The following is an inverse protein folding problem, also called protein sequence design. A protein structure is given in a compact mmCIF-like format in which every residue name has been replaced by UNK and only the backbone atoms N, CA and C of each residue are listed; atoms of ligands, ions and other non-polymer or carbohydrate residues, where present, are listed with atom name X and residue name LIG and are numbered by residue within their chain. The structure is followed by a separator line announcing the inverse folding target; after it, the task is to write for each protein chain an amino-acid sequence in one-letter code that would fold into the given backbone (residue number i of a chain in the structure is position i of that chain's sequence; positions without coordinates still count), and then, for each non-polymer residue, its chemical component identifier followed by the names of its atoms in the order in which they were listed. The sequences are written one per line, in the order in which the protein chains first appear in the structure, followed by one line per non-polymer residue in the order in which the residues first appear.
data_IF_472291248301
#
_entry.id   IF_472291248301
#
_cell.length_a   1.000
_cell.length_b   1.000
_cell.length_c   1.000
_cell.angle_alpha   90.00
_cell.angle_beta   90.00
_cell.angle_gamma   90.00
#
_symmetry.space_group_name_H-M   'P 1'
#
loop_
_entity.id
_entity.type
_entity.pdbx_description
1 polymer ?
#
# COMPACT_ATOMS: atom_id res chain seq x y z
N UNK A 1 78.57 8.83 25.80
CA UNK A 1 78.08 9.89 25.78
C UNK A 1 76.47 10.10 25.00
N UNK A 2 76.06 8.39 24.79
CA UNK A 2 74.73 8.36 23.81
C UNK A 2 73.50 7.94 24.73
N UNK A 3 73.49 7.00 26.18
CA UNK A 3 72.91 6.43 26.63
C UNK A 3 71.76 7.45 27.57
N UNK A 4 72.58 8.87 28.19
CA UNK A 4 72.13 9.97 29.00
C UNK A 4 71.13 10.73 28.06
N UNK A 5 71.93 11.28 26.52
CA UNK A 5 70.52 11.86 25.89
C UNK A 5 69.37 10.91 25.35
N UNK A 6 69.52 9.56 25.49
CA UNK A 6 68.38 8.77 24.61
C UNK A 6 67.47 8.68 25.86
N UNK A 7 67.71 8.96 27.18
CA UNK A 7 66.70 9.24 28.73
C UNK A 7 65.78 10.57 28.28
N UNK A 8 67.32 11.61 28.09
CA UNK A 8 66.86 12.64 27.82
C UNK A 8 65.69 13.18 26.69
N UNK A 9 65.60 12.80 25.56
CA UNK A 9 65.07 12.42 24.64
C UNK A 9 63.50 11.76 24.89
N UNK A 10 63.65 10.61 25.15
CA UNK A 10 62.53 9.84 25.91
C UNK A 10 62.18 10.77 27.11
N UNK A 11 62.43 11.00 27.93
CA UNK A 11 61.74 12.18 28.90
C UNK A 11 61.02 13.38 27.87
N UNK A 12 61.95 14.21 27.04
CA UNK A 12 60.95 15.30 26.59
C UNK A 12 60.17 14.36 25.86
N UNK A 13 60.16 13.55 24.78
CA UNK A 13 58.99 12.92 24.00
C UNK A 13 57.73 12.65 24.81
N UNK A 14 57.67 12.21 26.63
CA UNK A 14 56.93 11.79 27.03
C UNK A 14 56.17 13.29 28.26
N UNK A 15 57.11 13.99 27.94
CA UNK A 15 56.17 15.34 28.52
C UNK A 15 55.98 16.09 27.13
N UNK A 16 56.76 16.34 26.04
CA UNK A 16 55.82 16.85 25.08
C UNK A 16 54.74 15.91 24.65
N UNK A 17 54.18 14.67 25.14
CA UNK A 17 53.24 13.99 24.81
C UNK A 17 51.70 13.97 26.05
N UNK A 18 52.21 14.57 26.84
CA UNK A 18 51.60 14.75 28.33
C UNK A 18 51.20 15.86 27.89
N UNK A 19 51.40 17.16 27.36
CA UNK A 19 51.23 18.50 27.34
C UNK A 19 50.40 18.49 25.95
N UNK A 20 50.13 18.05 24.76
CA UNK A 20 49.01 18.03 24.29
C UNK A 20 47.88 17.38 24.41
N UNK A 21 47.97 16.30 25.13
CA UNK A 21 46.69 15.34 25.71
C UNK A 21 45.61 16.49 26.80
N UNK A 22 46.45 17.36 27.29
CA UNK A 22 45.92 18.40 28.16
C UNK A 22 45.09 19.63 27.75
N UNK A 23 45.19 19.89 26.61
CA UNK A 23 44.71 21.71 26.39
C UNK A 23 43.34 21.01 25.04
N UNK A 24 42.75 20.07 25.16
CA UNK A 24 41.39 19.89 24.01
C UNK A 24 40.76 20.58 25.23
N UNK A 25 40.16 21.94 25.03
CA UNK A 25 39.25 22.50 25.35
C UNK A 25 37.62 22.07 25.16
N UNK A 26 37.33 21.24 25.45
CA UNK A 26 35.76 20.52 25.48
C UNK A 26 34.83 21.94 24.85
N UNK A 27 35.00 21.74 23.81
CA UNK A 27 33.89 22.64 23.04
C UNK A 27 32.32 21.81 23.30
N UNK A 28 31.60 23.21 24.41
CA UNK A 28 29.83 22.14 25.13
C UNK A 28 29.02 21.98 22.97
N UNK A 29 29.93 20.60 22.84
CA UNK A 29 28.40 20.92 21.92
C UNK A 29 27.51 21.51 22.00
N UNK A 30 26.80 22.14 20.63
CA UNK A 30 25.79 22.99 20.88
C UNK A 30 24.63 22.59 21.48
N UNK A 31 23.98 22.47 22.29
CA UNK A 31 22.37 21.71 22.28
C UNK A 31 21.84 22.38 21.39
N UNK A 32 21.35 21.17 20.70
CA UNK A 32 20.63 21.01 19.61
C UNK A 32 19.52 22.41 19.84
N UNK A 33 19.43 23.43 19.24
CA UNK A 33 18.24 24.11 19.43
C UNK A 33 17.46 23.29 18.74
N UNK A 34 15.94 23.23 19.76
CA UNK A 34 14.85 22.35 19.54
C UNK A 34 14.47 23.12 18.17
N UNK A 35 14.55 22.26 17.29
CA UNK A 35 13.89 22.79 15.98
C UNK A 35 12.88 23.60 16.49
N UNK A 36 11.81 24.52 16.57
CA UNK A 36 10.55 24.59 16.60
C UNK A 36 10.11 23.26 16.30
N UNK A 37 8.90 22.25 16.63
CA UNK A 37 8.05 21.50 16.96
C UNK A 37 7.63 22.52 15.49
N UNK A 38 7.49 21.73 14.03
CA UNK A 38 6.56 22.24 13.35
C UNK A 38 4.87 22.66 14.07
N UNK A 39 4.53 23.81 14.09
CA UNK A 39 3.05 23.72 14.28
C UNK A 39 2.27 22.68 13.27
N UNK A 40 1.71 21.55 13.87
CA UNK A 40 1.06 20.86 12.37
C UNK A 40 0.08 21.82 11.88
N UNK A 41 0.41 22.30 10.95
CA UNK A 41 -0.22 22.95 9.99
C UNK A 41 -0.91 21.40 9.19
N UNK A 42 -2.13 21.34 9.11
CA UNK A 42 -2.52 20.14 8.48
C UNK A 42 -2.04 19.85 6.93
N UNK A 43 -1.77 18.37 7.45
CA UNK A 43 -1.62 17.92 5.99
C UNK A 43 -1.67 18.25 4.71
N UNK A 44 -0.86 18.82 4.16
CA UNK A 44 -0.91 19.99 2.98
C UNK A 44 -0.90 18.97 1.90
N UNK A 45 -2.16 18.44 1.21
CA UNK A 45 -2.04 17.79 -0.02
C UNK A 45 -2.20 18.79 -0.92
N UNK A 46 -1.42 18.31 -1.95
CA UNK A 46 -1.41 19.11 -3.52
C UNK A 46 -2.11 18.19 -4.74
N UNK A 47 -2.21 17.16 -4.44
CA UNK A 47 -2.51 16.46 -5.69
C UNK A 47 -1.77 15.97 -6.76
N UNK A 48 -1.69 14.83 -7.64
CA UNK A 48 -0.42 14.67 -8.47
C UNK A 48 -0.18 15.49 -9.67
N UNK A 49 -1.92 16.51 -10.01
CA UNK A 49 -1.62 17.48 -10.34
C UNK A 49 -0.30 18.55 -10.62
N UNK A 50 -0.17 18.73 -9.30
CA UNK A 50 1.12 19.74 -9.01
C UNK A 50 2.35 19.79 -8.82
N UNK A 51 2.62 17.93 -9.16
CA UNK A 51 4.23 17.23 -9.59
C UNK A 51 4.04 17.42 -10.83
N UNK A 52 3.30 17.57 -11.45
CA UNK A 52 3.15 17.22 -13.00
C UNK A 52 4.25 18.51 -13.26
N UNK A 53 4.12 19.78 -13.12
CA UNK A 53 4.76 20.84 -13.71
C UNK A 53 6.43 20.05 -13.52
N UNK A 54 7.00 19.56 -12.51
CA UNK A 54 8.43 19.59 -12.35
C UNK A 54 8.60 17.96 -12.54
N UNK A 55 7.89 16.91 -12.54
CA UNK A 55 7.75 15.68 -12.64
C UNK A 55 7.33 15.31 -13.88
N UNK A 56 6.52 16.03 -15.19
CA UNK A 56 6.20 15.24 -16.26
C UNK A 56 6.06 13.84 -16.53
N UNK A 57 7.77 13.36 -17.42
CA UNK A 57 7.44 12.33 -17.15
C UNK A 57 7.25 11.06 -16.40
N UNK A 58 7.52 11.15 -15.11
CA UNK A 58 7.03 10.43 -14.03
C UNK A 58 5.95 11.06 -13.89
N UNK A 59 4.40 11.76 -13.88
CA UNK A 59 3.11 11.77 -13.79
C UNK A 59 3.02 10.80 -14.85
N UNK A 60 3.55 11.31 -16.16
CA UNK A 60 2.88 10.17 -17.12
C UNK A 60 2.57 8.82 -17.51
N UNK A 61 3.88 8.50 -17.12
CA UNK A 61 4.23 6.90 -16.49
C UNK A 61 3.40 6.27 -15.36
N UNK A 62 3.13 6.82 -14.65
CA UNK A 62 2.02 6.80 -13.14
C UNK A 62 0.41 6.96 -13.81
N UNK A 63 0.25 8.06 -14.69
CA UNK A 63 -1.57 7.90 -15.10
C UNK A 63 -1.97 6.71 -15.70
N UNK A 64 -0.80 5.47 -16.08
CA UNK A 64 -1.04 4.63 -16.85
C UNK A 64 -1.13 3.43 -15.71
N UNK A 65 -0.65 3.84 -14.55
CA UNK A 65 -0.69 2.80 -13.83
C UNK A 65 -2.50 2.18 -12.96
N UNK A 66 -2.08 0.96 -12.66
CA UNK A 66 -3.93 0.54 -12.44
C UNK A 66 -3.96 1.50 -10.88
N UNK A 67 -3.03 1.52 -10.02
CA UNK A 67 -3.16 2.59 -8.55
C UNK A 67 -3.99 3.83 -9.20
N UNK A 68 -3.51 4.45 -9.87
CA UNK A 68 -4.62 5.51 -10.67
C UNK A 68 -6.17 5.25 -10.94
N UNK A 69 -5.83 4.02 -11.28
CA UNK A 69 -7.04 3.40 -11.69
C UNK A 69 -8.37 2.75 -10.62
N UNK A 70 -7.92 3.12 -9.01
CA UNK A 70 -8.17 2.36 -7.98
C UNK A 70 -10.08 3.36 -7.79
N UNK A 71 -10.19 4.19 -8.21
CA UNK A 71 -11.44 5.40 -7.45
C UNK A 71 -11.44 6.32 -8.59
N UNK A 72 -12.69 6.48 -9.07
CA UNK A 72 -12.85 7.55 -10.33
C UNK A 72 -14.03 8.12 -10.38
N UNK A 73 -14.43 9.38 -10.03
CA UNK A 73 -15.63 10.01 -10.77
C UNK A 73 -17.10 9.43 -10.72
N UNK A 74 -17.79 9.27 -10.16
CA UNK A 74 -19.27 8.58 -10.70
C UNK A 74 -19.73 9.09 -11.83
N UNK A 75 -19.27 10.29 -12.79
CA UNK A 75 -19.64 11.03 -13.76
C UNK A 75 -18.40 10.21 -14.97
N UNK A 76 -18.18 9.31 -14.36
CA UNK A 76 -16.93 8.34 -15.55
C UNK A 76 -17.49 8.08 -16.01
N UNK A 77 -18.87 6.89 -14.93
CA UNK A 77 -19.79 5.79 -15.81
C UNK A 77 -20.87 6.28 -16.51
N UNK A 78 -20.72 6.38 -17.83
CA UNK A 78 -21.50 7.04 -19.04
C UNK A 78 -22.97 6.09 -18.27
N UNK A 79 -23.69 6.59 -16.97
CA UNK A 79 -25.26 5.33 -16.62
C UNK A 79 -26.12 6.02 -17.36
N UNK A 80 -26.99 5.49 -17.72
CA UNK A 80 -28.23 6.00 -18.62
C UNK A 80 -29.32 6.10 -17.40
N UNK A 81 -29.91 7.07 -17.08
CA UNK A 81 -30.95 7.60 -16.51
C UNK A 81 -30.39 7.41 -15.00
N UNK A 82 -29.42 7.64 -14.72
CA UNK A 82 -28.98 7.45 -13.09
C UNK A 82 -30.24 7.77 -12.51
N UNK A 83 -30.39 7.78 -11.30
CA UNK A 83 -31.31 8.39 -10.45
C UNK A 83 -30.79 9.15 -9.46
N UNK A 84 -30.94 10.56 -9.13
CA UNK A 84 -30.66 11.33 -8.41
C UNK A 84 -30.58 10.80 -6.93
N UNK A 85 -31.59 9.57 -6.46
CA UNK A 85 -31.68 9.18 -5.17
C UNK A 85 -32.12 7.60 -5.40
N UNK A 86 -31.32 6.79 -4.35
CA UNK A 86 -31.45 5.41 -3.99
C UNK A 86 -31.83 5.50 -3.21
N UNK A 87 -32.79 4.42 -2.38
CA UNK A 87 -33.01 3.94 -0.89
C UNK A 87 -31.80 2.52 -0.71
N UNK A 88 -31.49 2.84 0.39
CA UNK A 88 -30.49 1.42 0.92
C UNK A 88 -30.71 1.10 1.94
N UNK A 89 -31.08 -0.57 2.59
CA UNK A 89 -30.85 -0.88 3.65
C UNK A 89 -29.09 -1.20 4.35
N UNK A 90 -29.27 -1.38 5.34
CA UNK A 90 -27.95 -1.63 6.16
C UNK A 90 -27.86 -3.10 6.02
N UNK A 91 -26.84 -3.42 5.77
CA UNK A 91 -26.61 -4.75 5.05
C UNK A 91 -25.69 -5.45 5.98
N UNK A 92 -24.77 -4.70 6.79
CA UNK A 92 -24.05 -4.62 8.14
C UNK A 92 -25.16 -4.66 9.53
N UNK A 93 -26.23 -4.92 9.55
CA UNK A 93 -27.42 -5.08 10.91
C UNK A 93 -28.55 -5.83 10.19
N UNK A 94 -28.50 -7.02 9.77
CA UNK A 94 -29.49 -8.03 9.28
C UNK A 94 -30.76 -8.33 10.42
N UNK A 95 -30.30 -7.79 11.43
CA UNK A 95 -31.58 -8.24 12.62
C UNK A 95 -32.12 -7.51 12.55
N UNK A 96 -31.91 -5.77 12.88
CA UNK A 96 -32.72 -4.39 12.30
C UNK A 96 -32.04 -3.95 11.63
N UNK A 97 -32.39 -3.69 10.15
CA UNK A 97 -32.15 -2.79 8.87
C UNK A 97 -32.82 -1.74 8.97
N UNK A 98 -32.10 -1.02 9.24
CA UNK A 98 -32.80 0.51 8.96
C UNK A 98 -32.62 1.01 7.32
N UNK A 99 -33.19 1.46 7.05
CA UNK A 99 -33.21 2.16 5.61
C UNK A 99 -32.75 3.54 5.81
N UNK A 100 -32.42 4.34 4.21
CA UNK A 100 -31.94 5.84 4.05
C UNK A 100 -31.68 5.50 2.44
N UNK A 101 -32.37 7.20 2.38
CA UNK A 101 -32.40 7.79 0.85
C UNK A 101 -30.64 8.41 0.96
N UNK A 102 -30.11 7.81 -0.24
CA UNK A 102 -28.89 8.56 -0.68
C UNK A 102 -28.98 9.41 -1.93
N UNK A 103 -28.49 10.45 -1.79
CA UNK A 103 -28.34 11.46 -2.88
C UNK A 103 -27.21 11.18 -3.81
N UNK A 104 -27.19 10.35 -4.86
CA UNK A 104 -26.04 9.96 -5.53
C UNK A 104 -25.39 10.97 -6.01
N UNK A 105 -25.78 12.36 -6.64
CA UNK A 105 -24.81 13.37 -6.55
C UNK A 105 -23.83 13.85 -5.42
N UNK A 106 -24.21 13.86 -4.77
CA UNK A 106 -22.95 13.37 -3.59
C UNK A 106 -21.90 12.24 -3.41
N UNK A 107 -22.16 11.67 -4.11
CA UNK A 107 -21.48 10.10 -4.07
C UNK A 107 -19.58 10.57 -4.51
N UNK A 108 -19.01 9.87 -3.48
CA UNK A 108 -17.74 10.21 -3.84
C UNK A 108 -16.92 9.87 -5.12
N UNK A 109 -17.20 8.73 -5.24
CA UNK A 109 -17.00 8.42 -6.25
C UNK A 109 -17.04 6.91 -6.19
N UNK A 110 -16.32 5.73 -7.99
CA UNK A 110 -16.40 4.57 -7.94
C UNK A 110 -14.91 3.70 -7.61
N UNK A 111 -15.36 3.05 -6.70
CA UNK A 111 -14.15 2.19 -6.27
C UNK A 111 -14.00 0.74 -7.73
N UNK A 112 -12.65 0.76 -7.93
CA UNK A 112 -11.85 0.02 -8.97
C UNK A 112 -13.02 -0.70 -9.89
N UNK A 113 -14.09 0.68 -10.49
CA UNK A 113 -15.11 0.36 -11.56
C UNK A 113 -16.28 -1.02 -10.95
N UNK A 114 -16.37 -1.09 -10.02
CA UNK A 114 -17.33 -2.28 -9.08
C UNK A 114 -18.53 -1.21 -8.37
N UNK A 115 -17.97 -0.77 -7.42
CA UNK A 115 -19.38 0.08 -6.24
C UNK A 115 -18.74 1.46 -5.78
N UNK A 116 -19.74 1.94 -6.29
CA UNK A 116 -20.28 3.43 -5.90
C UNK A 116 -20.31 3.64 -4.25
N UNK A 117 -19.15 4.60 -4.12
CA UNK A 117 -19.03 4.83 -2.88
C UNK A 117 -19.74 6.38 -2.52
N UNK A 118 -20.96 6.40 -1.07
CA UNK A 118 -21.30 7.48 -1.02
C UNK A 118 -21.25 8.43 0.45
N UNK A 119 -21.67 9.54 1.19
CA UNK A 119 -21.67 9.67 2.41
C UNK A 119 -23.31 9.00 2.97
N UNK A 120 -23.49 8.44 4.18
CA UNK A 120 -24.62 8.31 4.87
C UNK A 120 -25.01 9.18 5.81
N UNK A 121 -26.06 9.67 5.50
CA UNK A 121 -26.68 10.99 6.61
C UNK A 121 -26.37 10.18 8.00
N UNK A 122 -25.82 10.67 9.15
CA UNK A 122 -26.03 9.96 10.48
C UNK A 122 -27.18 9.98 11.00
N UNK A 123 -28.37 10.93 10.91
CA UNK A 123 -29.28 10.44 10.91
C UNK A 123 -30.07 8.98 10.85
N UNK A 124 -29.22 8.10 9.93
CA UNK A 124 -29.90 6.67 8.97
C UNK A 124 -29.76 6.38 10.74
N UNK A 125 -28.56 6.57 11.17
CA UNK A 125 -28.13 5.65 12.65
C UNK A 125 -27.34 4.47 12.25
N UNK A 126 -26.93 4.43 10.64
CA UNK A 126 -25.89 3.26 10.75
C UNK A 126 -24.64 3.32 11.05
N UNK A 127 -23.95 2.41 10.89
CA UNK A 127 -22.62 2.08 11.83
C UNK A 127 -21.31 2.74 11.32
N UNK A 128 -21.22 3.90 10.18
CA UNK A 128 -20.47 4.67 9.61
C UNK A 128 -21.02 5.50 8.67
N UNK A 129 -20.26 6.44 8.40
CA UNK A 129 -20.85 7.32 7.21
C UNK A 129 -20.23 7.78 6.08
N UNK A 130 -19.79 6.05 5.45
CA UNK A 130 -19.39 6.24 3.92
C UNK A 130 -19.58 4.90 3.92
N UNK A 131 -20.41 4.70 2.56
CA UNK A 131 -20.77 3.14 2.55
C UNK A 131 -20.62 2.78 1.00
N UNK A 132 -20.36 1.54 1.03
CA UNK A 132 -21.19 0.87 -0.48
C UNK A 132 -22.54 0.90 -0.94
N UNK A 133 -22.69 1.67 -1.42
CA UNK A 133 -24.52 2.07 -1.56
C UNK A 133 -24.74 1.49 -3.27
N UNK A 134 -24.36 1.06 -4.23
CA UNK A 134 -24.46 0.59 -5.10
C UNK A 134 -23.43 0.25 -5.77
N UNK A 135 -23.47 -0.46 -7.15
CA UNK A 135 -22.65 -1.28 -8.20
C UNK A 135 -22.68 -0.46 -9.30
N UNK A 136 -21.36 -0.52 -10.29
CA UNK A 136 -21.38 -0.06 -11.67
C UNK A 136 -21.21 -1.58 -12.50
N UNK A 137 -22.31 -2.36 -13.71
CA UNK A 137 -21.52 -3.29 -14.22
C UNK A 137 -21.55 -2.33 -15.93
N UNK A 138 -20.51 -2.95 -16.58
CA UNK A 138 -19.89 -2.64 -18.12
C UNK A 138 -21.04 -3.81 -18.63
N UNK A 139 -21.68 -3.09 -19.38
CA UNK A 139 -22.75 -4.12 -20.46
C UNK A 139 -22.74 -3.35 -22.16
N UNK A 140 -21.51 -3.87 -22.91
CA UNK A 140 -21.18 -3.37 -24.10
C UNK A 140 -20.38 -1.79 -23.92
N UNK A 141 -20.75 -1.10 -24.67
CA UNK A 141 -20.50 0.11 -23.93
C UNK A 141 -20.32 1.27 -23.17
N UNK A 142 -21.82 0.74 -22.84
CA UNK A 142 -22.57 1.23 -21.45
C UNK A 142 -21.99 0.75 -20.27
N UNK A 143 -22.80 2.04 -19.16
CA UNK A 143 -22.49 1.18 -17.98
C UNK A 143 -24.01 1.54 -17.52
N UNK A 144 -24.24 0.79 -16.53
CA UNK A 144 -25.65 0.26 -15.53
C UNK A 144 -25.63 0.12 -14.60
N UNK A 145 -26.39 1.20 -13.44
CA UNK A 145 -26.27 0.74 -11.78
C UNK A 145 -27.08 -0.47 -11.76
N UNK A 146 -26.44 -0.93 -10.24
CA UNK A 146 -26.89 -2.22 -10.23
C UNK A 146 -27.07 -1.91 -8.49
N UNK A 147 -28.26 -3.07 -7.87
CA UNK A 147 -27.54 -3.10 -6.10
C UNK A 147 -26.45 -4.00 -5.71
N UNK A 148 -25.37 -2.74 -4.96
CA UNK A 148 -24.19 -3.12 -4.58
C UNK A 148 -24.19 -4.88 -3.71
N UNK A 149 -25.50 -5.06 -3.26
CA UNK A 149 -25.89 -6.46 -2.36
C UNK A 149 -27.37 -6.32 -2.80
N UNK A 150 -28.12 -7.34 -2.88
CA UNK A 150 -29.19 -7.42 -3.09
C UNK A 150 -30.18 -8.51 -1.64
N UNK A 151 -31.22 -8.58 -1.59
CA UNK A 151 -32.14 -9.52 -0.44
C UNK A 151 -33.38 -8.67 -0.03
N UNK A 152 -33.64 -9.47 0.94
CA UNK A 152 -34.85 -9.12 1.39
C UNK A 152 -34.58 -8.66 2.33
N UNK A 153 -34.33 -7.39 3.06
CA UNK A 153 -33.86 -7.18 4.46
C UNK A 153 -34.92 -6.81 4.72
N UNK A 154 -36.16 -6.27 4.79
CA UNK A 154 -37.61 -5.36 5.98
C UNK A 154 -37.95 -7.15 6.01
N UNK A 155 -38.22 -7.64 5.17
CA UNK A 155 -39.06 -9.11 5.47
C UNK A 155 -40.63 -8.98 4.37
N UNK A 156 -40.77 -8.73 3.29
CA UNK A 156 -41.72 -7.81 2.89
C UNK A 156 -42.03 -8.50 1.37
N UNK A 157 -41.12 -10.04 0.84
CA UNK A 157 -41.00 -10.27 0.07
C UNK A 157 -40.46 -9.51 -1.14
N UNK A 158 -39.67 -8.62 -0.98
CA UNK A 158 -39.53 -8.00 -2.47
C UNK A 158 -37.69 -7.74 -1.84
N UNK A 159 -37.36 -7.76 -3.66
CA UNK A 159 -35.88 -7.21 -2.91
C UNK A 159 -35.42 -6.13 -3.17
N UNK A 160 -34.68 -5.64 -1.95
CA UNK A 160 -34.45 -4.40 -1.07
C UNK A 160 -32.51 -4.44 -2.10
N UNK A 161 -32.56 -3.36 -1.87
CA UNK A 161 -30.45 -2.93 -2.30
C UNK A 161 -30.02 -2.48 -0.46
N UNK A 162 -29.27 -3.25 -0.84
CA UNK A 162 -28.52 -3.43 0.34
C UNK A 162 -27.15 -2.53 -0.05
N UNK A 163 -26.44 -1.66 1.23
CA UNK A 163 -25.43 -1.17 1.56
C UNK A 163 -24.60 -1.52 2.57
N UNK A 164 -23.00 -1.49 2.30
CA UNK A 164 -22.33 -2.24 3.33
C UNK A 164 -21.37 -0.97 3.71
N UNK A 165 -21.06 -0.85 4.87
CA UNK A 165 -20.03 0.01 5.10
C UNK A 165 -18.14 -0.42 4.43
N UNK A 166 -17.58 0.84 4.08
CA UNK A 166 -17.06 0.95 3.69
C UNK A 166 -15.65 1.34 4.25
N UNK A 167 -15.05 -0.32 4.27
CA UNK A 167 -13.57 -0.34 4.98
C UNK A 167 -12.44 -0.62 4.00
N UNK A 168 -12.78 -0.46 2.24
CA UNK A 168 -11.66 -0.75 1.79
C UNK A 168 -11.25 0.60 1.61
N UNK A 169 -11.30 1.69 2.48
CA UNK A 169 -11.05 2.98 1.49
C UNK A 169 -9.13 2.95 1.75
N UNK A 170 -8.88 2.62 3.04
CA UNK A 170 -7.36 2.67 3.16
C UNK A 170 -6.60 2.50 1.87
N UNK A 171 -7.04 1.98 0.90
CA UNK A 171 -5.90 1.42 -0.45
C UNK A 171 -6.61 1.74 -1.79
N UNK A 172 -8.24 1.67 -1.82
CA UNK A 172 -8.50 1.86 -2.49
C UNK A 172 -9.20 3.38 -3.10
N UNK A 173 -8.98 4.21 -1.98
CA UNK A 173 -9.33 5.74 -1.79
C UNK A 173 -8.70 6.26 -0.31
N UNK A 174 -7.37 6.53 -0.60
CA UNK A 174 -6.31 7.02 0.37
C UNK A 174 -6.07 7.89 0.82
N UNK A 175 -7.10 9.05 -0.55
CA UNK A 175 -6.88 10.65 -0.27
C UNK A 175 -8.82 10.83 0.83
N UNK A 176 -9.26 9.81 0.33
CA UNK A 176 -10.81 9.75 1.37
C UNK A 176 -10.69 10.70 2.71
N UNK A 177 -10.84 11.64 2.73
CA UNK A 177 -11.51 12.29 4.27
C UNK A 177 -9.79 12.59 4.59
N UNK A 178 -8.81 12.47 3.77
CA UNK A 178 -7.25 13.13 3.87
C UNK A 178 -7.52 14.74 2.95
N UNK A 179 -7.33 14.42 1.87
CA UNK A 179 -7.43 15.29 0.73
C UNK A 179 -8.87 15.65 -0.57
N UNK A 180 -9.40 16.74 -0.83
CA UNK A 180 -10.08 17.32 -1.63
C UNK A 180 -9.82 17.21 -3.45
N UNK A 181 -8.08 16.93 -3.76
CA UNK A 181 -7.52 17.15 -4.50
C UNK A 181 -7.61 15.64 -5.35
N UNK A 182 -7.86 14.81 -4.22
CA UNK A 182 -7.21 13.20 -5.34
C UNK A 182 -7.23 12.03 -4.09
N UNK A 183 -8.67 11.55 -4.49
CA UNK A 183 -9.19 10.42 -3.83
C UNK A 183 -8.70 9.03 -3.73
N UNK A 184 -8.42 8.81 -5.24
CA UNK A 184 -7.48 7.45 -5.80
C UNK A 184 -6.41 7.15 -5.02
N UNK A 185 -5.43 6.33 -5.62
CA UNK A 185 -3.62 6.28 -5.07
C UNK A 185 -3.15 7.43 -5.89
N UNK A 186 -2.59 8.11 -5.15
CA UNK A 186 -1.93 9.67 -6.42
C UNK A 186 -0.37 9.90 -5.93
N UNK A 187 0.00 10.52 -6.40
CA UNK A 187 2.00 10.30 -6.23
C UNK A 187 1.90 10.92 -4.17
N UNK A 188 1.04 11.80 -3.56
CA UNK A 188 1.00 11.66 -2.09
C UNK A 188 0.70 10.67 -1.18
N UNK A 189 -0.03 9.38 -1.83
CA UNK A 189 0.10 7.87 -0.98
C UNK A 189 1.06 7.49 -1.39
N UNK A 190 2.08 7.60 -1.75
CA UNK A 190 3.40 7.25 -1.26
C UNK A 190 4.37 7.94 -0.63
N UNK A 191 3.89 8.91 -1.19
CA UNK A 191 5.37 10.23 -0.88
C UNK A 191 4.95 11.00 0.33
N UNK A 192 3.63 11.10 0.90
CA UNK A 192 2.98 11.76 1.68
C UNK A 192 2.79 12.77 1.17
N UNK A 193 2.14 14.27 2.45
CA UNK A 193 1.86 15.17 1.65
C UNK A 193 2.58 16.22 1.03
N UNK A 194 2.51 16.35 -0.06
CA UNK A 194 3.30 17.32 -0.98
C UNK A 194 3.83 18.87 -0.70
N UNK A 195 3.02 19.82 -0.12
CA UNK A 195 2.72 20.96 0.33
C UNK A 195 4.36 21.85 0.45
N UNK A 196 4.84 20.78 1.77
CA UNK A 196 6.27 21.58 1.76
C UNK A 196 7.35 21.52 0.94
N UNK A 197 6.88 20.32 -0.01
CA UNK A 197 8.22 20.27 -0.95
C UNK A 197 8.07 21.33 -2.33
N UNK A 198 6.38 21.33 -2.67
CA UNK A 198 6.11 22.32 -3.66
C UNK A 198 6.81 23.63 -3.07
N UNK A 199 6.25 24.36 -2.00
CA UNK A 199 6.55 25.83 -1.52
C UNK A 199 8.17 25.40 -1.18
N UNK A 200 9.01 24.98 -0.97
CA UNK A 200 10.45 25.04 -0.69
C UNK A 200 11.26 25.21 -2.10
N UNK A 201 12.19 25.98 -1.57
CA UNK A 201 13.64 26.55 -2.52
C UNK A 201 14.28 25.79 -3.11
N UNK A 202 14.82 24.68 -2.21
CA UNK A 202 15.37 23.99 -2.58
C UNK A 202 14.62 22.77 -2.03
N UNK A 203 13.81 21.85 -3.00
CA UNK A 203 13.11 20.83 -3.32
C UNK A 203 13.85 19.49 -2.99
N UNK A 204 15.07 19.44 -2.84
CA UNK A 204 16.23 18.07 -2.94
C UNK A 204 15.79 17.61 -1.89
N UNK A 205 15.36 16.19 -1.68
CA UNK A 205 15.51 15.53 -0.10
C UNK A 205 14.54 15.82 0.79
N UNK A 206 13.33 16.92 0.20
CA UNK A 206 12.24 17.51 0.90
C UNK A 206 10.95 16.42 1.07
N UNK A 207 11.21 15.20 0.02
CA UNK A 207 10.52 13.99 -0.28
C UNK A 207 11.22 12.68 -0.23
N UNK A 208 10.19 11.56 0.16
CA UNK A 208 11.19 10.32 -0.02
C UNK A 208 9.69 9.28 -0.15
N UNK A 209 10.39 8.38 -0.48
CA UNK A 209 9.60 6.98 -0.48
C UNK A 209 9.94 5.96 0.68
N UNK A 210 9.37 5.54 1.98
CA UNK A 210 9.47 4.04 2.45
C UNK A 210 8.89 2.93 1.86
N UNK A 211 9.30 1.96 1.98
CA UNK A 211 8.84 0.77 1.58
C UNK A 211 7.66 0.44 2.49
N UNK A 212 7.43 0.83 3.68
CA UNK A 212 6.08 0.90 4.32
C UNK A 212 5.11 1.60 3.83
N UNK A 213 4.92 2.21 2.77
CA UNK A 213 4.00 2.84 1.76
C UNK A 213 3.65 1.84 0.90
N UNK A 214 4.13 0.98 0.46
CA UNK A 214 3.96 -0.36 -0.15
C UNK A 214 3.21 -0.63 0.91
N UNK A 215 3.87 -1.62 1.69
CA UNK A 215 2.96 -2.27 2.90
C UNK A 215 1.38 -1.90 3.30
N UNK A 216 1.63 -0.76 3.14
CA UNK A 216 -0.33 -0.20 3.92
C UNK A 216 -1.64 -0.84 2.98
N UNK A 217 -0.92 -1.47 1.84
CA UNK A 217 -1.42 -1.97 1.02
C UNK A 217 -1.56 -3.59 0.26
N UNK A 218 -0.02 -3.76 0.28
CA UNK A 218 0.34 -4.75 -0.26
C UNK A 218 0.97 -5.44 1.32
N UNK A 219 0.47 -6.03 2.18
CA UNK A 219 0.20 -6.74 3.06
C UNK A 219 1.70 -8.18 2.62
N UNK A 220 3.06 -8.00 3.23
CA UNK A 220 3.61 -8.87 3.28
C UNK A 220 4.00 -10.07 3.72
N UNK A 221 3.22 -9.97 4.57
CA UNK A 221 3.46 -11.04 6.02
C UNK A 221 2.24 -11.74 6.24
N UNK A 222 1.99 -13.23 6.65
CA UNK A 222 0.83 -13.66 7.08
C UNK A 222 0.39 -13.20 8.59
N UNK A 223 -1.03 -13.45 8.52
CA UNK A 223 -1.31 -12.97 10.01
C UNK A 223 -2.09 -14.25 10.62
N UNK A 224 -2.18 -13.98 11.85
CA UNK A 224 -2.84 -15.20 12.34
C UNK A 224 -4.19 -15.25 13.04
N UNK A 225 -5.19 -15.99 12.41
CA UNK A 225 -6.50 -16.05 12.73
C UNK A 225 -6.93 -16.27 14.67
N UNK A 226 -7.26 -15.34 14.89
CA UNK A 226 -7.71 -15.28 16.45
C UNK A 226 -8.68 -16.06 16.77
N UNK A 227 -9.19 -16.86 15.48
CA UNK A 227 -10.45 -17.94 16.39
C UNK A 227 -10.22 -19.18 16.05
N UNK A 228 -9.30 -19.81 15.22
CA UNK A 228 -8.55 -20.55 14.89
C UNK A 228 -7.36 -21.14 15.01
N UNK A 229 -6.52 -19.97 15.00
CA UNK A 229 -4.90 -20.65 15.35
C UNK A 229 -4.50 -20.67 14.50
N UNK A 230 -5.26 -20.29 13.01
CA UNK A 230 -4.45 -21.22 12.21
C UNK A 230 -3.44 -19.64 11.39
N UNK A 231 -2.22 -19.42 10.95
CA UNK A 231 -1.62 -18.58 9.89
C UNK A 231 -1.83 -18.45 8.14
N UNK A 232 -2.95 -17.38 8.10
CA UNK A 232 -3.48 -17.01 6.87
C UNK A 232 -2.84 -15.88 5.63
N UNK A 233 -2.13 -16.08 4.70
CA UNK A 233 -1.76 -15.23 3.90
C UNK A 233 -2.62 -14.34 3.41
N UNK A 234 -1.77 -13.11 3.12
CA UNK A 234 -2.76 -12.02 2.63
C UNK A 234 -3.27 -12.39 1.66
N UNK A 235 -4.52 -12.58 1.52
CA UNK A 235 -5.00 -12.82 -0.44
C UNK A 235 -4.92 -11.68 -0.98
N UNK A 236 -5.51 -10.68 -0.60
CA UNK A 236 -6.16 -9.55 -1.26
C UNK A 236 -5.00 -8.34 -1.27
N UNK A 237 -4.56 -8.37 -2.23
CA UNK A 237 -3.44 -7.66 -2.80
C UNK A 237 -2.08 -7.77 -1.90
N UNK A 238 -1.80 -8.76 -0.48
CA UNK A 238 -0.81 -8.87 -0.25
C UNK A 238 0.03 -9.95 -1.31
N UNK A 239 1.41 -9.73 -1.01
CA UNK A 239 2.67 -10.63 -1.31
C UNK A 239 2.74 -11.77 -0.98
N UNK A 240 1.77 -12.52 0.08
CA UNK A 240 1.79 -13.77 0.97
C UNK A 240 2.57 -13.54 1.41
N UNK A 241 3.51 -13.83 1.08
CA UNK A 241 5.32 -14.14 2.70
C UNK A 241 6.51 -13.47 1.96
N UNK A 242 6.59 -12.35 1.71
CA UNK A 242 7.99 -12.09 0.74
C UNK A 242 8.97 -12.03 1.82
N UNK A 243 8.72 -11.65 2.92
CA UNK A 243 9.85 -12.25 4.48
C UNK A 243 10.50 -13.53 4.36
N UNK A 244 10.18 -14.34 3.88
CA UNK A 244 10.27 -15.75 3.63
C UNK A 244 11.34 -16.21 2.77
N UNK A 245 11.16 -15.20 1.82
CA UNK A 245 12.38 -15.17 0.45
C UNK A 245 13.74 -14.89 1.29
N UNK A 246 14.80 -15.34 0.30
CA UNK A 246 16.12 -15.03 0.03
C UNK A 246 16.81 -13.45 0.00
N UNK A 247 15.68 -12.87 -0.80
CA UNK A 247 15.43 -11.73 -1.71
C UNK A 247 15.10 -10.51 -0.16
N UNK A 248 14.31 -10.82 0.76
CA UNK A 248 14.48 -10.32 1.78
C UNK A 248 15.37 -10.24 3.42
N UNK A 249 16.17 -11.59 3.30
CA UNK A 249 16.92 -11.49 3.68
C UNK A 249 18.56 -10.77 3.11
N UNK A 250 18.28 -10.07 1.53
CA UNK A 250 19.63 -9.49 1.08
C UNK A 250 19.44 -8.43 0.70
N UNK A 251 20.46 -7.51 1.69
CA UNK A 251 20.81 -6.14 2.02
C UNK A 251 20.71 -5.41 0.36
N UNK A 252 21.14 -6.13 -0.50
CA UNK A 252 20.27 -5.97 -2.19
C UNK A 252 19.08 -5.59 -2.94
N UNK A 253 17.98 -6.84 -1.83
CA UNK A 253 16.90 -6.71 -2.78
C UNK A 253 15.82 -7.03 -1.96
N UNK A 254 15.97 -6.47 -0.82
CA UNK A 254 15.16 -6.23 0.28
C UNK A 254 14.48 -4.59 0.89
N UNK A 255 14.25 -4.41 -0.38
CA UNK A 255 13.29 -3.47 -0.55
C UNK A 255 12.47 -3.86 -1.65
N UNK A 256 11.42 -3.15 -2.25
CA UNK A 256 10.29 -3.18 -2.95
C UNK A 256 10.87 -2.93 -4.23
N UNK A 257 11.37 -1.49 -4.35
CA UNK A 257 11.98 -1.00 -5.16
C UNK A 257 13.36 -1.46 -5.57
N UNK A 258 13.73 -2.23 -5.54
CA UNK A 258 14.80 -2.97 -6.36
C UNK A 258 14.53 -4.00 -7.25
N UNK A 259 13.11 -4.42 -7.61
CA UNK A 259 12.74 -4.73 -8.65
C UNK A 259 11.43 -4.06 -9.29
N UNK A 260 10.52 -3.17 -8.43
CA UNK A 260 9.31 -2.67 -9.08
C UNK A 260 9.59 -1.14 -8.93
N UNK A 261 8.57 -0.59 -10.15
CA UNK A 261 9.02 0.87 -10.11
C UNK A 261 7.58 1.23 -10.36
N UNK A 262 7.50 2.36 -9.27
CA UNK A 262 5.65 2.60 -9.67
C UNK A 262 5.07 3.95 -10.96
N UNK A 263 6.36 4.57 -11.27
CA UNK A 263 6.46 5.76 -11.98
C UNK A 263 6.37 5.32 -13.17
N UNK A 264 6.02 4.17 -13.73
CA UNK A 264 6.11 3.68 -14.83
C UNK A 264 5.70 1.87 -14.93
N UNK A 265 4.63 1.81 -16.14
CA UNK A 265 4.32 0.36 -16.14
C UNK A 265 4.87 -0.70 -17.68
N UNK A 266 5.00 -1.57 -17.70
CA UNK A 266 5.48 -2.05 -18.85
C UNK A 266 4.14 -2.20 -20.22
N UNK A 267 3.91 -2.91 -21.12
CA UNK A 267 2.92 -2.63 -21.67
C UNK A 267 1.67 -3.64 -21.44
N UNK A 268 1.77 -4.28 -20.37
CA UNK A 268 0.79 -5.17 -19.46
C UNK A 268 0.37 -4.11 -18.69
N UNK A 269 0.68 -2.94 -18.32
CA UNK A 269 0.18 -2.45 -17.16
C UNK A 269 0.86 -2.52 -15.79
N UNK A 270 1.69 -3.10 -15.86
CA UNK A 270 2.65 -3.94 -14.24
C UNK A 270 3.47 -3.03 -14.35
N UNK A 271 3.81 -2.64 -13.00
CA UNK A 271 4.96 -1.93 -12.62
C UNK A 271 5.78 -2.80 -12.60
N UNK A 272 6.79 -2.26 -13.22
CA UNK A 272 8.57 -2.58 -12.71
C UNK A 272 9.20 -2.04 -13.12
N UNK A 273 10.60 -2.15 -13.11
CA UNK A 273 12.21 -1.35 -13.45
C UNK A 273 11.93 -1.05 -15.06
N UNK A 274 11.37 -0.36 -15.69
CA UNK A 274 11.37 -0.06 -17.18
C UNK A 274 10.22 -0.50 -18.06
N UNK A 275 10.76 -0.74 -19.01
CA UNK A 275 9.77 -0.91 -19.58
C UNK A 275 9.81 -2.90 -19.83
N UNK A 276 10.56 -3.51 -19.41
CA UNK A 276 11.17 -4.83 -19.56
C UNK A 276 9.88 -5.64 -19.19
N UNK A 277 9.84 -6.85 -19.68
CA UNK A 277 9.37 -8.15 -19.11
C UNK A 277 9.78 -8.22 -17.61
N UNK A 278 8.48 -8.98 -16.74
CA UNK A 278 9.28 -9.53 -16.01
C UNK A 278 10.89 -10.22 -15.23
N UNK A 279 10.28 -11.36 -16.73
CA UNK A 279 11.82 -12.56 -16.75
C UNK A 279 13.13 -11.09 -16.66
N UNK A 280 12.92 -10.30 -17.94
CA UNK A 280 14.53 -9.39 -17.86
C UNK A 280 15.18 -8.82 -16.81
N UNK A 281 13.56 -8.46 -15.49
CA UNK A 281 13.97 -7.78 -14.39
C UNK A 281 15.02 -8.74 -13.66
N UNK A 282 14.63 -9.96 -13.63
CA UNK A 282 15.20 -11.09 -13.00
C UNK A 282 16.84 -10.84 -13.62
N UNK A 283 16.27 -11.02 -14.81
CA UNK A 283 17.86 -11.40 -15.46
C UNK A 283 18.85 -10.37 -14.98
N UNK A 284 18.85 -9.63 -14.73
CA UNK A 284 19.69 -8.32 -14.29
C UNK A 284 20.24 -8.72 -13.08
N UNK A 285 20.07 -9.45 -12.35
CA UNK A 285 20.79 -10.22 -11.07
C UNK A 285 21.04 -11.85 -11.36
N UNK A 286 19.96 -11.88 -12.17
CA UNK A 286 19.98 -14.04 -12.51
C UNK A 286 20.67 -14.00 -13.69
N UNK A 287 21.52 -13.65 -14.18
CA UNK A 287 22.18 -13.74 -15.39
C UNK A 287 22.52 -15.24 -15.62
N UNK A 288 21.91 -15.62 -16.99
CA UNK A 288 22.15 -17.04 -17.76
C UNK A 288 21.32 -18.36 -16.83
N UNK A 289 20.93 -17.78 -15.95
CA UNK A 289 19.46 -18.48 -14.82
C UNK A 289 18.21 -18.77 -15.58
N UNK A 290 17.83 -20.41 -15.83
CA UNK A 290 16.76 -20.64 -16.90
C UNK A 290 16.17 -20.49 -15.13
N UNK A 291 14.68 -20.09 -14.95
CA UNK A 291 13.74 -20.21 -13.96
C UNK A 291 12.20 -20.43 -14.09
N UNK A 292 11.47 -21.03 -13.61
CA UNK A 292 9.98 -21.31 -13.97
C UNK A 292 9.49 -20.41 -12.83
N UNK A 293 8.57 -19.12 -13.33
CA UNK A 293 8.52 -17.91 -12.57
C UNK A 293 6.78 -18.20 -11.69
N UNK A 294 6.39 -19.41 -12.96
CA UNK A 294 4.85 -19.77 -12.28
C UNK A 294 5.10 -21.07 -11.15
N UNK A 295 6.31 -21.41 -10.97
CA UNK A 295 6.39 -22.32 -9.51
C UNK A 295 7.05 -21.28 -8.97
N UNK A 296 8.43 -20.26 -8.90
CA UNK A 296 8.34 -19.32 -8.36
C UNK A 296 7.79 -18.18 -7.51
N UNK A 297 6.57 -17.64 -8.26
CA UNK A 297 5.74 -16.95 -7.90
C UNK A 297 4.51 -17.25 -8.48
N UNK A 298 3.77 -18.58 -8.14
CA UNK A 298 2.45 -18.72 -8.41
C UNK A 298 1.46 -17.89 -7.90
N UNK A 299 0.63 -18.25 -9.07
CA UNK A 299 -0.58 -17.81 -8.86
C UNK A 299 -1.62 -18.69 -7.85
N UNK A 300 -2.34 -17.76 -7.28
CA UNK A 300 -3.34 -17.90 -6.12
C UNK A 300 -4.65 -18.59 -7.05
N UNK A 301 -4.96 -19.94 -7.12
CA UNK A 301 -5.70 -20.79 -7.83
C UNK A 301 -7.33 -20.38 -7.34
N UNK A 302 -7.76 -19.37 -6.14
CA UNK A 302 -8.46 -18.62 -5.72
C UNK A 302 -8.95 -17.48 -5.86
N UNK A 303 -8.21 -16.93 -6.69
CA UNK A 303 -7.93 -15.57 -7.78
C UNK A 303 -8.97 -15.56 -8.63
N UNK A 304 -10.44 -15.53 -8.63
CA UNK A 304 -11.30 -15.54 -9.65
C UNK A 304 -11.61 -13.83 -10.33
N UNK A 305 -10.68 -13.06 -10.05
CA UNK A 305 -10.89 -11.62 -10.95
C UNK A 305 -9.20 -11.53 -11.19
N UNK A 306 -8.43 -12.35 -11.24
CA UNK A 306 -6.92 -11.98 -11.37
C UNK A 306 -6.38 -10.81 -11.03
N UNK A 307 -6.54 -10.55 -9.60
CA UNK A 307 -6.44 -9.24 -8.30
C UNK A 307 -5.62 -9.43 -7.22
N UNK A 308 -5.63 -11.03 -7.00
CA UNK A 308 -4.59 -11.09 -6.35
C UNK A 308 -2.85 -11.56 -6.76
N UNK A 309 -1.85 -10.38 -5.88
CA UNK A 309 -0.70 -10.85 -5.93
C UNK A 309 -0.01 -11.92 -6.15
N UNK A 310 0.53 -12.62 -7.04
CA UNK A 310 1.28 -13.84 -7.07
C UNK A 310 1.89 -13.98 -5.71
N UNK A 311 2.20 -15.28 -5.83
CA UNK A 311 3.23 -15.12 -4.36
C UNK A 311 4.54 -14.61 -4.24
N UNK A 312 5.36 -14.29 -3.26
CA UNK A 312 6.82 -13.72 -3.41
C UNK A 312 7.66 -14.04 -2.00
N UNK A 313 7.23 -15.17 -2.15
CA UNK A 313 8.34 -16.70 -1.15
C UNK A 313 9.54 -16.14 -1.85
N UNK A 314 9.31 -17.17 -3.33
CA UNK A 314 9.88 -16.87 -4.41
C UNK A 314 10.45 -18.58 -4.51
N UNK A 315 9.58 -18.80 -4.17
CA UNK A 315 9.74 -20.71 -4.12
C UNK A 315 9.79 -21.57 -2.83
N UNK A 316 10.22 -20.01 -1.89
CA UNK A 316 10.32 -20.68 -0.34
C UNK A 316 9.50 -21.52 0.38
N UNK A 317 7.88 -21.14 -0.11
CA UNK A 317 6.52 -21.86 -0.08
C UNK A 317 5.60 -22.13 -1.40
N UNK A 318 5.69 -23.49 -1.70
CA UNK A 318 5.47 -23.67 -2.62
C UNK A 318 3.84 -23.86 -2.43
N UNK A 319 2.96 -23.80 -3.18
CA UNK A 319 1.57 -23.85 -2.94
C UNK A 319 1.17 -25.32 -2.88
N UNK A 320 1.58 -26.73 -3.22
CA UNK A 320 1.20 -27.76 -3.11
C UNK A 320 2.10 -28.25 -1.23
N UNK A 321 2.54 -27.56 -0.70
CA UNK A 321 3.00 -27.70 0.36
C UNK A 321 2.46 -26.51 2.00
N UNK A 322 1.85 -25.61 1.27
CA UNK A 322 1.09 -25.01 2.68
C UNK A 322 0.13 -25.79 3.38
N UNK A 323 -0.20 -26.95 3.10
CA UNK A 323 -0.90 -27.25 4.10
C UNK A 323 -2.62 -27.31 4.05
N UNK A 324 -3.01 -26.21 3.02
CA UNK A 324 -4.00 -25.42 3.25
C UNK A 324 -5.45 -26.41 2.93
N UNK A 325 -6.08 -25.90 3.29
CA UNK A 325 -7.47 -27.01 2.86
C UNK A 325 -8.28 -26.72 1.59
N UNK A 326 -7.96 -27.36 0.20
CA UNK A 326 -8.09 -27.19 -1.11
C UNK A 326 -9.71 -26.58 -1.40
N UNK A 327 -10.65 -27.34 -0.62
CA UNK A 327 -11.78 -27.04 -0.75
C UNK A 327 -11.85 -25.76 0.08
N UNK A 328 -11.27 -24.98 0.80
CA UNK A 328 -11.80 -23.29 1.32
C UNK A 328 -10.87 -22.52 0.65
N UNK A 329 -10.77 -21.37 1.16
CA UNK A 329 -10.10 -20.33 0.58
C UNK A 329 -9.04 -20.60 0.73
N UNK A 330 -7.36 -20.73 -0.63
CA UNK A 330 -6.80 -21.21 0.05
C UNK A 330 -5.50 -19.57 0.61
N UNK A 331 -6.05 -19.52 1.46
CA UNK A 331 -5.34 -18.99 2.31
C UNK A 331 -4.40 -19.22 3.65
N UNK A 332 -5.04 -20.49 3.88
CA UNK A 332 -4.28 -20.78 5.05
C UNK A 332 -2.79 -21.70 5.35
N UNK A 333 -2.27 -21.42 6.10
CA UNK A 333 -0.95 -22.01 5.99
C UNK A 333 -0.68 -23.07 7.19
N UNK A 334 -0.92 -24.60 6.97
CA UNK A 334 -0.60 -25.48 8.30
C UNK A 334 0.33 -26.24 8.28
N UNK A 335 1.57 -25.95 7.31
CA UNK A 335 2.83 -26.82 7.44
C UNK A 335 3.59 -25.88 8.47
N UNK A 336 3.71 -26.37 9.50
CA UNK A 336 4.23 -26.29 10.90
C UNK A 336 6.16 -26.12 10.26
N UNK A 337 6.50 -26.38 9.21
CA UNK A 337 7.79 -25.50 9.02
C UNK A 337 7.97 -24.15 8.42
N UNK A 338 6.67 -23.89 7.49
CA UNK A 338 6.55 -22.79 7.49
C UNK A 338 5.74 -21.31 8.33
N UNK A 339 5.32 -22.10 9.49
CA UNK A 339 5.06 -21.39 10.31
C UNK A 339 5.53 -21.27 11.59
N UNK A 340 6.46 -21.21 11.50
CA UNK A 340 7.93 -21.55 12.83
C UNK A 340 8.66 -20.58 11.81
N UNK A 341 8.79 -20.39 10.33
CA UNK A 341 9.20 -19.42 9.81
C UNK A 341 8.67 -18.10 9.81
N UNK A 342 7.64 -17.91 9.86
CA UNK A 342 6.52 -17.11 9.52
C UNK A 342 6.67 -16.52 10.95
N UNK A 343 6.35 -17.39 12.30
CA UNK A 343 6.78 -16.80 13.62
C UNK A 343 8.20 -16.26 14.03
N UNK A 344 9.61 -16.54 12.85
CA UNK A 344 10.35 -16.37 13.19
C UNK A 344 10.75 -14.41 12.76
N UNK A 345 9.77 -14.47 11.66
CA UNK A 345 9.88 -13.01 10.91
C UNK A 345 9.33 -12.19 11.09
N UNK A 346 7.99 -12.32 11.24
CA UNK A 346 7.16 -11.80 11.86
C UNK A 346 7.08 -11.00 13.51
N UNK A 347 8.28 -11.39 14.00
CA UNK A 347 8.99 -10.62 15.33
C UNK A 347 10.21 -9.63 15.20
N UNK A 348 10.55 -9.40 13.54
CA UNK A 348 11.47 -8.49 13.34
C UNK A 348 11.17 -7.32 13.30
#
# INVERSE_FOLDING_TARGET
MKRKYLILLLCFICVVALVVVGCQKTTPTPTPTPTPTPTTTAANYVGSDACKTCHAQAYEGFMKTKHMGTFKPLSDYNIADLPKEITIFDADTPDNPKSTTIDLSKAYGVMVNDYIIAPVPATAGFKSQTYRVAAVKKQGDKWTLQAARTGDFNKDGTEDWGGSSYTCGSCHSPGLGKSDKELTIGCESCHGPGGTHVAADNKAGTMKVDQKACMECHPSVPTKNTTTGIWEAANHYGTRDYFASKHAASKQTNNCLSCHSPHNVNDSGKTVIGNDPVKDNCSKCHKGVSFDLEKLMWKNPTDLRDHITRDHSFGAMPYDKLGDDKATKQTEITNTDYVKNIEANVKK
#
